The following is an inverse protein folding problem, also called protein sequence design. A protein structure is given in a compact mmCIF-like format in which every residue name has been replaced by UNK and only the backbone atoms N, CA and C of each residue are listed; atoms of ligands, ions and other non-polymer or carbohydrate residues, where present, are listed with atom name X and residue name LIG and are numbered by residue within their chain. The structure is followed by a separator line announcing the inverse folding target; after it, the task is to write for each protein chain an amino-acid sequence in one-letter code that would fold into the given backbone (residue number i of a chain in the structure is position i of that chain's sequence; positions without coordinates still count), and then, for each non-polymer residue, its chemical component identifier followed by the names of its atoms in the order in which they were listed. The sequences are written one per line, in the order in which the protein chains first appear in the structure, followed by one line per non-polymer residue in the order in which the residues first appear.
data_IF_607554209905
#
_entry.id   IF_607554209905
#
_cell.length_a   1.000
_cell.length_b   1.000
_cell.length_c   1.000
_cell.angle_alpha   90.00
_cell.angle_beta   90.00
_cell.angle_gamma   90.00
#
_symmetry.space_group_name_H-M   'P 1'
#
loop_
_entity.id
_entity.type
_entity.pdbx_description
1 polymer ?
#
# COMPACT_ATOMS: atom_id res chain seq x y z
N UNK A 1 -16.45 -5.57 -3.70
CA UNK A 1 -15.56 -6.22 -2.73
C UNK A 1 -14.63 -7.37 -3.74
N UNK A 2 -13.54 -7.72 -4.44
CA UNK A 2 -13.22 -9.13 -4.86
C UNK A 2 -11.79 -9.34 -4.20
N UNK A 3 -11.57 -10.77 -4.45
CA UNK A 3 -10.29 -11.55 -4.10
C UNK A 3 -8.78 -11.57 -5.31
N UNK A 4 -7.83 -11.10 -5.63
CA UNK A 4 -7.21 -11.90 -6.50
C UNK A 4 -6.17 -12.68 -5.93
N UNK A 5 -6.07 -13.82 -7.20
CA UNK A 5 -5.20 -14.50 -6.91
C UNK A 5 -3.85 -14.62 -7.20
N UNK A 6 -2.85 -14.60 -6.54
CA UNK A 6 -1.62 -14.65 -6.66
C UNK A 6 -1.09 -16.14 -7.36
N UNK A 7 -2.00 -17.27 -6.28
CA UNK A 7 -0.99 -18.80 -6.90
C UNK A 7 -1.11 -18.41 -8.30
N UNK A 8 -1.59 -17.99 -9.46
CA UNK A 8 -1.41 -17.84 -10.56
C UNK A 8 -0.60 -16.77 -11.36
N UNK A 9 0.56 -16.59 -10.99
CA UNK A 9 1.46 -15.16 -11.46
C UNK A 9 1.28 -15.57 -13.09
N UNK A 10 1.08 -14.67 -13.96
CA UNK A 10 1.47 -14.45 -15.58
C UNK A 10 3.14 -14.78 -15.78
N UNK A 11 3.58 -15.93 -16.32
CA UNK A 11 5.17 -16.28 -17.06
C UNK A 11 5.89 -14.99 -16.95
N UNK A 12 5.45 -13.36 -16.98
CA UNK A 12 6.36 -12.32 -16.80
C UNK A 12 6.89 -11.79 -15.64
N UNK A 13 5.88 -12.29 -14.71
CA UNK A 13 6.20 -11.24 -12.94
C UNK A 13 6.94 -12.23 -12.50
N UNK A 14 7.62 -11.56 -12.20
CA UNK A 14 8.64 -11.85 -10.65
C UNK A 14 7.70 -11.78 -9.67
N UNK A 15 7.69 -12.49 -8.54
CA UNK A 15 7.14 -13.00 -7.03
C UNK A 15 7.94 -13.38 -6.45
N UNK A 16 8.13 -11.95 -5.30
CA UNK A 16 8.85 -12.49 -4.51
C UNK A 16 8.51 -12.89 -3.13
N UNK A 17 9.10 -13.58 -2.12
CA UNK A 17 8.52 -13.96 -0.95
C UNK A 17 9.18 -13.56 0.39
N UNK A 18 8.56 -12.75 1.70
CA UNK A 18 8.93 -12.29 2.22
C UNK A 18 8.56 -13.29 3.46
N UNK A 19 9.49 -13.94 4.23
CA UNK A 19 9.02 -14.92 5.01
C UNK A 19 8.74 -13.89 6.36
N UNK A 20 7.49 -13.89 7.38
CA UNK A 20 6.60 -12.68 8.24
C UNK A 20 6.52 -13.53 9.84
N UNK A 21 7.71 -13.58 10.27
CA UNK A 21 7.11 -13.84 11.90
C UNK A 21 6.09 -13.39 12.29
N UNK A 22 5.41 -11.78 11.86
CA UNK A 22 4.23 -10.99 12.17
C UNK A 22 3.36 -11.83 11.89
N UNK A 23 3.18 -12.62 10.42
CA UNK A 23 2.09 -13.27 9.72
C UNK A 23 2.21 -14.89 10.34
N UNK A 24 3.30 -14.80 10.60
CA UNK A 24 3.33 -16.44 10.76
C UNK A 24 2.98 -17.38 9.54
N UNK A 25 3.87 -16.53 8.33
CA UNK A 25 3.80 -17.11 6.72
C UNK A 25 4.15 -15.85 5.71
N UNK A 26 4.48 -16.89 4.81
CA UNK A 26 4.77 -16.03 3.65
C UNK A 26 4.21 -14.93 3.22
N UNK A 27 4.61 -13.71 2.60
CA UNK A 27 3.84 -12.59 2.29
C UNK A 27 4.21 -12.59 0.68
N UNK A 28 3.52 -12.75 -0.50
CA UNK A 28 3.95 -12.97 -1.29
C UNK A 28 4.03 -11.21 -2.09
N UNK A 29 4.89 -10.73 -3.05
CA UNK A 29 4.85 -9.49 -3.27
C UNK A 29 5.26 -9.75 -4.93
N UNK A 30 4.92 -8.37 -5.75
CA UNK A 30 5.02 -8.78 -7.17
C UNK A 30 5.79 -7.65 -7.75
N UNK A 31 7.07 -6.94 -6.75
CA UNK A 31 7.48 -6.20 -7.44
C UNK A 31 9.14 -6.35 -5.87
N UNK A 32 10.14 -6.05 -6.19
CA UNK A 32 11.16 -5.45 -5.60
C UNK A 32 11.21 -4.20 -4.14
N UNK A 33 10.51 -3.32 -4.93
CA UNK A 33 10.04 -2.57 -3.89
C UNK A 33 8.93 -2.58 -2.92
N UNK A 34 7.96 -3.52 -3.21
CA UNK A 34 7.09 -4.40 -2.36
C UNK A 34 8.12 -5.33 -1.30
N UNK A 35 8.86 -6.16 -1.66
CA UNK A 35 9.34 -6.88 -0.93
C UNK A 35 10.54 -5.90 0.16
N UNK A 36 10.69 -4.68 -0.41
CA UNK A 36 11.50 -4.26 0.52
C UNK A 36 10.82 -3.42 1.46
N UNK A 37 9.47 -2.71 1.16
CA UNK A 37 8.67 -2.61 1.73
C UNK A 37 8.14 -3.33 3.14
N UNK A 38 8.33 -4.52 2.89
CA UNK A 38 7.97 -5.83 3.89
C UNK A 38 8.90 -5.93 5.43
N UNK A 39 10.09 -5.11 5.18
CA UNK A 39 11.14 -5.01 6.07
C UNK A 39 10.84 -4.07 7.03
N UNK A 40 10.46 -3.49 6.92
CA UNK A 40 9.46 -1.83 7.27
C UNK A 40 8.36 -2.27 7.92
N UNK A 41 7.50 -2.80 7.58
CA UNK A 41 6.17 -3.24 8.30
C UNK A 41 6.49 -4.78 9.66
N UNK A 42 7.79 -5.84 9.41
CA UNK A 42 7.83 -6.55 9.63
C UNK A 42 8.90 -5.82 11.03
N UNK A 43 9.30 -4.99 11.00
CA UNK A 43 10.07 -4.25 12.17
C UNK A 43 9.60 -3.39 12.60
N UNK A 44 8.68 -2.33 12.31
CA UNK A 44 7.30 -1.92 13.02
C UNK A 44 6.76 -1.98 14.11
N UNK A 45 6.88 -1.73 15.37
CA UNK A 45 6.44 -2.03 16.46
C UNK A 45 4.92 -1.66 16.89
N UNK A 46 4.21 -1.24 15.76
CA UNK A 46 3.25 -0.21 15.72
C UNK A 46 2.33 -1.29 15.13
N UNK A 47 2.96 -2.39 14.01
CA UNK A 47 1.94 -2.80 13.17
C UNK A 47 1.75 -4.87 14.24
N UNK A 48 0.56 -4.87 14.24
CA UNK A 48 0.44 -6.02 14.49
C UNK A 48 0.64 -7.33 13.53
N UNK A 49 0.31 -7.34 11.99
CA UNK A 49 0.18 -7.66 11.30
C UNK A 49 0.17 -6.90 9.88
N UNK A 50 0.11 -7.77 8.77
CA UNK A 50 0.14 -6.64 7.22
C UNK A 50 -0.16 -8.22 6.68
N UNK A 51 -0.58 -8.00 4.91
CA UNK A 51 -1.07 -8.86 3.88
C UNK A 51 -0.81 -8.32 2.55
N UNK A 52 -0.49 -8.92 1.74
CA UNK A 52 0.05 -8.22 0.24
C UNK A 52 -1.33 -8.70 -1.01
N UNK A 53 -1.68 -7.14 -1.35
CA UNK A 53 -2.45 -7.73 -2.24
C UNK A 53 -3.74 -7.92 -1.65
N UNK A 54 -4.44 -7.03 -0.45
CA UNK A 54 -5.52 -7.61 0.62
C UNK A 54 -6.73 -7.85 -0.60
N UNK A 55 -7.91 -7.76 -0.34
CA UNK A 55 -9.14 -7.63 -1.19
C UNK A 55 -9.37 -6.43 -1.86
N UNK A 56 -9.48 -6.19 -2.86
CA UNK A 56 -9.92 -5.54 -3.73
C UNK A 56 -11.17 -4.58 -3.69
N UNK A 57 -11.43 -3.40 -4.07
CA UNK A 57 -12.53 -2.45 -4.11
C UNK A 57 -13.02 -2.42 -5.79
N UNK A 58 -14.33 -2.09 -5.71
CA UNK A 58 -14.84 -1.28 -7.04
C UNK A 58 -15.30 0.00 -6.80
N UNK A 59 -14.66 0.42 -7.69
CA UNK A 59 -15.03 2.60 -7.23
C UNK A 59 -15.18 2.96 -9.24
N UNK A 60 -16.39 3.88 -9.15
CA UNK A 60 -16.51 5.06 -10.15
C UNK A 60 -15.59 5.89 -10.55
N UNK A 61 -14.90 5.49 -11.46
CA UNK A 61 -14.01 6.71 -11.90
C UNK A 61 -14.51 6.92 -13.97
N UNK A 62 -14.90 8.20 -14.17
CA UNK A 62 -14.31 8.93 -15.42
C UNK A 62 -16.50 8.06 -16.10
N UNK A 63 -17.17 7.56 -15.44
CA UNK A 63 -18.31 6.80 -15.92
C UNK A 63 -18.12 5.49 -16.36
N UNK A 64 -16.50 5.19 -15.75
CA UNK A 64 -16.63 3.61 -15.76
C UNK A 64 -16.32 2.95 -14.28
N UNK A 65 -16.82 1.62 -14.34
CA UNK A 65 -16.49 1.20 -12.97
C UNK A 65 -14.92 0.31 -13.18
N UNK A 66 -14.02 0.57 -12.24
CA UNK A 66 -12.37 0.27 -11.91
C UNK A 66 -12.54 -0.76 -10.93
N UNK A 67 -11.08 -2.09 -10.92
CA UNK A 67 -11.09 -2.52 -9.71
C UNK A 67 -10.25 -2.26 -9.38
N UNK A 68 -9.51 -2.05 -8.34
CA UNK A 68 -8.60 -1.76 -7.03
C UNK A 68 -8.11 -2.19 -6.38
N UNK A 69 -6.64 -2.45 -6.05
CA UNK A 69 -6.50 -3.71 -4.93
C UNK A 69 -4.88 -2.60 -4.42
N UNK A 70 -4.80 -2.01 -3.35
CA UNK A 70 -3.64 -1.74 -3.04
C UNK A 70 -2.71 -2.61 -2.49
N UNK A 71 -1.32 -2.25 -2.47
CA UNK A 71 -0.25 -3.42 -2.50
C UNK A 71 -0.68 -4.12 -1.22
N UNK A 72 -0.52 -3.08 0.23
CA UNK A 72 -0.80 -3.74 1.36
C UNK A 72 -2.02 -3.28 2.16
N UNK A 73 -2.49 -4.52 3.06
CA UNK A 73 -3.24 -3.94 4.18
C UNK A 73 -2.39 -3.73 5.50
N UNK A 74 -2.60 -2.99 6.36
CA UNK A 74 -2.02 -3.64 8.00
C UNK A 74 -2.61 -3.34 8.79
N UNK A 75 -2.81 -3.94 9.75
CA UNK A 75 -3.20 -3.79 11.51
C UNK A 75 -2.52 -3.74 11.95
N UNK A 76 -2.70 -2.40 13.34
CA UNK A 76 -2.32 -1.55 13.96
C UNK A 76 -2.16 -2.51 15.15
N UNK A 77 -1.27 -2.20 16.07
CA UNK A 77 -1.22 -3.21 17.48
C UNK A 77 -2.63 -2.52 18.48
N UNK A 78 -3.04 -1.25 17.75
CA UNK A 78 -4.66 -0.94 18.44
C UNK A 78 -5.63 -1.27 17.65
N UNK A 79 -5.49 -2.27 16.53
CA UNK A 79 -6.70 -2.41 15.67
C UNK A 79 -7.04 -1.51 14.46
N UNK A 80 -6.24 -0.58 14.62
CA UNK A 80 -6.46 0.30 13.20
C UNK A 80 -6.47 -0.49 11.94
N UNK A 81 -7.02 -0.13 11.08
CA UNK A 81 -6.68 -0.54 9.60
C UNK A 81 -6.32 0.24 8.79
N UNK A 82 -5.35 0.16 8.28
CA UNK A 82 -4.62 0.89 7.38
C UNK A 82 -4.06 0.41 5.61
N UNK A 83 -4.36 0.63 4.62
CA UNK A 83 -4.14 0.57 3.36
C UNK A 83 -2.64 0.94 2.51
N UNK A 84 -1.68 0.83 2.28
CA UNK A 84 -0.65 1.33 1.16
C UNK A 84 -0.36 0.96 -0.22
N UNK A 85 0.13 1.96 -0.47
CA UNK A 85 0.33 1.56 -1.89
C UNK A 85 1.74 2.14 -2.23
N UNK A 86 2.50 1.46 -3.08
CA UNK A 86 4.04 1.40 -2.67
C UNK A 86 4.45 1.65 -3.99
N UNK A 87 4.72 2.90 -4.82
CA UNK A 87 5.52 3.39 -5.92
C UNK A 87 6.68 3.88 -6.28
N UNK A 88 7.86 3.47 -7.35
CA UNK A 88 8.64 4.96 -7.34
C UNK A 88 8.50 5.95 -7.15
N UNK A 89 9.39 6.59 -6.91
CA UNK A 89 9.79 8.23 -6.86
C UNK A 89 9.20 8.53 -7.99
N UNK A 90 9.34 8.25 -9.29
CA UNK A 90 9.72 8.81 -10.24
C UNK A 90 7.95 8.53 -11.11
N UNK A 91 7.35 7.80 -10.39
CA UNK A 91 5.88 7.40 -10.93
C UNK A 91 5.20 8.49 -9.56
N UNK A 92 5.67 8.82 -8.76
CA UNK A 92 4.67 9.20 -7.79
C UNK A 92 4.89 10.91 -7.96
N UNK A 93 5.41 11.74 -9.05
CA UNK A 93 5.56 12.89 -9.08
C UNK A 93 4.98 13.47 -10.43
N UNK A 94 4.40 12.13 -10.95
CA UNK A 94 3.47 12.59 -12.62
C UNK A 94 2.23 12.83 -12.06
N UNK A 95 1.68 14.03 -12.37
CA UNK A 95 0.18 14.66 -12.52
C UNK A 95 -0.84 13.39 -12.94
N UNK A 96 -0.86 12.59 -13.54
CA UNK A 96 -1.80 11.63 -14.04
C UNK A 96 -1.85 10.37 -12.69
N UNK A 97 -0.81 10.07 -12.37
CA UNK A 97 -0.76 9.36 -11.02
C UNK A 97 -1.74 9.69 -9.93
N UNK A 98 -1.01 11.48 -9.86
CA UNK A 98 -1.96 11.49 -8.54
C UNK A 98 -2.94 11.78 -8.88
N UNK A 99 -3.48 12.49 -9.97
CA UNK A 99 -4.89 12.55 -10.37
C UNK A 99 -5.56 11.27 -10.21
N UNK A 100 -5.17 10.03 -10.73
CA UNK A 100 -5.46 8.72 -10.63
C UNK A 100 -5.78 8.40 -9.08
N UNK A 101 -4.50 8.60 -8.29
CA UNK A 101 -4.41 7.97 -6.80
C UNK A 101 -5.55 8.94 -5.87
N UNK A 102 -5.51 10.04 -6.78
CA UNK A 102 -6.58 10.55 -5.56
C UNK A 102 -8.38 10.06 -5.59
N UNK A 103 -8.71 9.42 -6.43
CA UNK A 103 -9.58 8.61 -6.92
C UNK A 103 -9.79 7.21 -5.99
N UNK A 104 -8.83 6.53 -5.97
CA UNK A 104 -8.68 5.27 -5.13
C UNK A 104 -8.67 6.00 -3.59
N UNK A 105 -7.89 7.23 -2.99
CA UNK A 105 -7.74 7.28 -1.84
C UNK A 105 -9.57 7.95 -1.37
N UNK A 106 -10.40 8.82 -1.92
CA UNK A 106 -11.46 8.52 -1.88
C UNK A 106 -12.34 7.94 -1.51
N UNK A 107 -12.29 6.75 -2.60
CA UNK A 107 -12.63 5.59 -2.95
C UNK A 107 -12.58 4.64 -1.54
N UNK A 108 -11.42 4.61 -0.99
CA UNK A 108 -11.11 3.99 0.00
C UNK A 108 -11.64 4.74 1.57
N UNK A 109 -11.39 6.05 1.57
CA UNK A 109 -11.96 6.86 2.53
C UNK A 109 -13.35 6.61 2.43
N UNK A 110 -14.35 6.55 1.69
CA UNK A 110 -15.98 6.65 1.69
C UNK A 110 -16.00 5.08 2.54
N UNK A 111 -15.25 4.12 2.50
CA UNK A 111 -15.37 2.77 2.88
C UNK A 111 -14.83 3.26 4.36
N UNK A 112 -14.37 4.30 5.21
CA UNK A 112 -13.75 4.30 6.60
C UNK A 112 -12.03 3.99 6.51
N UNK A 113 -11.60 4.24 5.49
CA UNK A 113 -10.01 3.42 5.81
C UNK A 113 -9.27 4.36 4.97
N UNK A 114 -7.87 4.57 5.44
CA UNK A 114 -6.78 5.31 4.95
C UNK A 114 -6.10 4.79 4.08
N UNK A 115 -6.09 4.92 3.19
CA UNK A 115 -4.84 4.64 1.74
C UNK A 115 -4.00 5.85 1.51
N UNK A 116 -2.52 5.07 1.79
CA UNK A 116 -1.42 5.91 2.67
C UNK A 116 -0.64 5.22 1.38
N UNK A 117 -0.04 6.44 0.47
CA UNK A 117 0.84 6.71 -0.39
C UNK A 117 2.42 5.88 0.06
N UNK A 118 3.31 5.59 -0.48
CA UNK A 118 4.77 5.06 -0.09
C UNK A 118 5.83 4.60 -1.01
N UNK A 119 6.61 6.33 -1.21
CA UNK A 119 7.44 6.17 -2.45
C UNK A 119 8.66 5.34 -1.90
N UNK A 120 9.72 5.26 -2.99
CA UNK A 120 11.06 4.44 -2.52
C UNK A 120 11.81 4.83 -2.20
N UNK A 121 12.15 6.38 -2.32
CA UNK A 121 12.96 7.29 -1.20
C UNK A 121 12.64 6.96 0.01
N UNK A 122 11.54 6.80 0.07
CA UNK A 122 10.85 6.55 1.92
C UNK A 122 11.70 5.09 2.39
N UNK A 123 11.04 4.28 1.04
CA UNK A 123 11.50 2.84 2.22
C UNK A 123 13.39 2.75 1.82
N UNK A 124 14.03 3.70 1.27
CA UNK A 124 15.36 3.22 0.72
C UNK A 124 15.59 4.08 2.14
N UNK A 125 15.39 5.15 2.78
CA UNK A 125 16.48 6.16 3.70
C UNK A 125 15.95 5.94 5.00
N UNK A 126 15.43 4.35 5.41
CA UNK A 126 15.38 4.29 6.16
C UNK A 126 14.69 4.63 7.56
N UNK A 127 13.58 5.86 6.46
CA UNK A 127 13.18 6.66 7.76
C UNK A 127 11.45 6.41 7.89
N UNK A 128 10.88 5.20 7.18
CA UNK A 128 9.59 4.77 7.33
C UNK A 128 8.90 4.87 8.83
N UNK A 129 9.26 4.25 9.86
CA UNK A 129 8.62 4.30 11.02
C UNK A 129 9.56 5.22 12.41
N UNK A 130 10.32 5.87 12.49
CA UNK A 130 10.99 6.29 13.87
C UNK A 130 10.37 7.28 14.49
N UNK A 131 8.96 7.39 13.65
CA UNK A 131 7.81 7.95 14.37
C UNK A 131 6.39 7.53 14.46
N UNK A 132 6.05 7.26 15.73
CA UNK A 132 4.87 6.24 15.67
C UNK A 132 3.71 7.55 15.11
N UNK A 133 2.68 7.30 14.98
CA UNK A 133 1.72 7.66 14.50
C UNK A 133 1.73 9.24 13.86
N UNK A 134 2.49 10.17 13.57
CA UNK A 134 2.56 11.39 13.59
C UNK A 134 2.80 12.32 11.72
N UNK A 135 3.20 11.20 10.88
CA UNK A 135 3.87 12.15 9.49
C UNK A 135 3.44 11.21 8.48
N UNK A 136 1.67 11.19 7.96
CA UNK A 136 1.25 11.19 7.03
C UNK A 136 0.00 11.68 6.59
N UNK A 137 0.50 13.12 7.33
CA UNK A 137 -0.78 14.37 6.95
C UNK A 137 0.40 15.80 6.71
N UNK A 138 1.12 15.28 5.42
CA UNK A 138 1.86 16.31 4.77
C UNK A 138 1.63 16.35 3.31
N UNK A 139 0.44 16.22 2.90
CA UNK A 139 0.12 16.69 1.25
C UNK A 139 -1.25 17.14 1.54
N UNK A 140 -1.50 17.74 2.74
CA UNK A 140 -2.74 18.40 2.82
C UNK A 140 -2.08 20.36 2.92
N UNK A 141 -2.74 20.94 1.62
CA UNK A 141 -2.08 22.31 1.20
C UNK A 141 -0.44 22.34 0.73
N UNK A 142 -0.68 22.57 -0.69
CA UNK A 142 0.68 22.85 -1.20
C UNK A 142 -0.21 23.02 -2.80
N UNK A 143 -1.31 24.50 -2.90
CA UNK A 143 -1.21 25.36 -4.16
C UNK A 143 -1.92 24.79 -4.97
N UNK A 144 -2.88 25.51 -5.37
CA UNK A 144 -3.15 26.53 -5.96
C UNK A 144 -4.83 26.65 -5.16
#
# INVERSE_FOLDING_TARGET
MYNRNLRKPSPNKNIYKFASRKNRSTVMCESGLEFDACFHLEFSPSIASFDSQPTGIEYQSDNKVRRYTPDFKIVKDTGEIEYIEVKPERIHSTKKFRDEFEHKRAAYSALGFKLILVSEKQIRSDKLLSKGSGLLSQYSNGQL
#
